data_IF_356004212884
#
_entry.id   IF_356004212884
#
_cell.length_a   1.000
_cell.length_b   1.000
_cell.length_c   1.000
_cell.angle_alpha   90.00
_cell.angle_beta   90.00
_cell.angle_gamma   90.00
#
_symmetry.space_group_name_H-M   'P 1'
#
loop_
_entity.id
_entity.type
_entity.pdbx_description
1 polymer ?
#
# COMPACT_ATOMS: atom_id res chain seq x y z
N UNK A 1 40.72 -83.80 38.90
CA UNK A 1 39.65 -84.32 39.61
C UNK A 1 38.67 -83.93 38.32
N UNK A 2 38.05 -85.78 38.50
CA UNK A 2 36.69 -86.01 39.37
C UNK A 2 35.82 -85.12 39.85
N UNK A 3 34.52 -85.44 39.66
CA UNK A 3 33.90 -86.39 39.45
C UNK A 3 32.53 -86.06 38.14
N UNK A 4 31.46 -86.93 37.89
CA UNK A 4 31.06 -87.01 36.46
C UNK A 4 29.28 -87.96 37.35
N UNK A 5 28.35 -87.35 37.88
CA UNK A 5 26.83 -87.38 38.51
C UNK A 5 25.67 -86.69 37.48
N UNK A 6 24.81 -86.76 36.93
CA UNK A 6 23.63 -88.08 36.56
C UNK A 6 22.80 -88.36 37.23
N UNK A 7 21.44 -88.21 36.68
CA UNK A 7 19.91 -88.21 36.71
C UNK A 7 19.23 -88.55 38.05
N UNK A 8 18.52 -87.63 38.19
CA UNK A 8 16.91 -88.69 38.61
C UNK A 8 15.67 -87.91 38.71
N UNK A 9 14.49 -88.28 36.93
CA UNK A 9 13.59 -88.30 37.34
C UNK A 9 12.51 -87.49 38.44
N UNK A 10 10.66 -87.21 37.63
CA UNK A 10 9.67 -86.47 38.39
C UNK A 10 9.27 -85.40 38.66
N UNK A 11 7.97 -84.93 38.79
CA UNK A 11 7.09 -86.07 38.06
C UNK A 11 5.46 -85.20 37.97
N UNK A 12 4.25 -85.31 37.33
CA UNK A 12 3.04 -84.71 37.12
C UNK A 12 3.28 -83.44 36.85
N UNK A 13 2.41 -83.08 35.18
CA UNK A 13 0.98 -82.78 34.97
C UNK A 13 -0.03 -82.02 35.88
N UNK A 14 -0.94 -81.33 35.61
CA UNK A 14 -1.78 -81.52 33.87
C UNK A 14 -1.76 -79.95 33.35
N UNK A 15 -2.65 -79.98 31.89
CA UNK A 15 -2.91 -78.73 31.62
C UNK A 15 -2.95 -77.16 31.41
N UNK A 16 -2.55 -76.66 30.76
CA UNK A 16 -2.39 -75.29 30.65
C UNK A 16 -2.02 -74.35 29.36
N UNK A 17 -2.48 -74.88 28.21
CA UNK A 17 -1.86 -74.13 26.81
C UNK A 17 -3.38 -73.42 25.99
N UNK A 18 -3.14 -72.75 25.28
CA UNK A 18 -1.79 -72.08 24.67
C UNK A 18 -2.18 -70.52 24.18
N UNK A 19 -1.04 -69.74 24.17
CA UNK A 19 -0.40 -69.06 23.09
C UNK A 19 0.83 -68.32 23.26
N UNK A 20 1.53 -67.86 21.87
CA UNK A 20 3.10 -67.49 21.85
C UNK A 20 3.54 -65.75 21.62
N UNK A 21 4.45 -65.52 22.13
CA UNK A 21 4.90 -64.28 21.73
C UNK A 21 3.88 -62.44 21.51
N UNK A 22 4.54 -61.37 22.26
CA UNK A 22 5.56 -61.21 22.10
C UNK A 22 6.03 -59.80 22.99
N UNK A 23 7.29 -59.59 22.66
CA UNK A 23 8.41 -58.33 23.51
C UNK A 23 7.42 -57.37 24.16
N UNK A 24 8.14 -56.81 25.42
CA UNK A 24 8.14 -55.79 26.16
C UNK A 24 8.12 -54.51 25.53
N UNK A 25 7.03 -53.95 25.06
CA UNK A 25 7.54 -52.56 24.29
C UNK A 25 7.77 -51.50 25.58
N UNK A 26 8.84 -50.93 25.79
CA UNK A 26 9.03 -49.90 26.39
C UNK A 26 7.92 -48.81 26.63
N UNK A 27 7.23 -48.11 27.44
CA UNK A 27 6.43 -47.13 27.48
C UNK A 27 6.90 -45.69 27.96
N UNK A 28 7.93 -45.03 27.79
CA UNK A 28 8.02 -43.56 27.68
C UNK A 28 7.48 -43.21 26.72
N UNK A 29 6.73 -42.04 27.64
CA UNK A 29 5.52 -41.35 26.83
C UNK A 29 6.37 -40.14 25.91
N UNK A 30 6.39 -40.07 24.81
CA UNK A 30 7.31 -39.39 23.95
C UNK A 30 6.65 -38.11 24.21
N UNK A 31 6.84 -36.98 24.83
CA UNK A 31 6.57 -35.77 25.26
C UNK A 31 6.25 -34.87 23.56
N UNK A 32 5.24 -34.82 22.74
CA UNK A 32 5.06 -34.37 21.86
C UNK A 32 5.68 -32.50 22.23
N UNK A 33 6.81 -32.28 21.46
CA UNK A 33 6.88 -30.55 20.75
C UNK A 33 5.60 -29.81 20.15
N UNK A 34 4.40 -30.07 20.75
CA UNK A 34 3.20 -29.05 20.74
C UNK A 34 3.86 -27.47 21.04
N UNK A 35 4.81 -27.21 21.29
CA UNK A 35 5.16 -25.68 21.64
C UNK A 35 4.53 -25.48 20.02
N UNK A 36 3.27 -24.91 19.99
CA UNK A 36 2.91 -23.91 18.84
C UNK A 36 4.45 -22.67 18.42
N UNK A 37 4.99 -22.85 17.46
CA UNK A 37 5.96 -21.64 17.34
C UNK A 37 4.81 -20.44 17.05
N UNK A 38 5.00 -19.51 17.39
CA UNK A 38 4.26 -18.20 17.35
C UNK A 38 4.71 -17.64 16.08
N UNK A 39 3.68 -17.60 14.97
CA UNK A 39 3.71 -17.31 13.54
C UNK A 39 4.68 -15.77 13.58
N UNK A 40 5.46 -15.78 12.72
CA UNK A 40 6.45 -14.17 13.17
C UNK A 40 5.85 -13.62 11.60
N UNK A 41 4.58 -12.87 12.50
CA UNK A 41 3.69 -11.95 11.60
C UNK A 41 4.24 -10.73 11.47
N UNK A 42 4.29 -9.77 10.60
CA UNK A 42 4.81 -8.58 10.30
C UNK A 42 4.37 -7.60 9.58
N UNK A 43 3.89 -6.39 10.20
CA UNK A 43 2.71 -5.40 8.95
C UNK A 43 3.96 -4.15 9.32
N UNK A 44 3.75 -3.93 7.61
CA UNK A 44 4.00 -2.68 7.84
C UNK A 44 3.33 -1.37 7.01
N UNK A 45 3.05 -0.78 7.21
CA UNK A 45 1.92 0.54 7.10
C UNK A 45 2.85 1.69 6.75
N UNK A 46 1.98 2.39 5.48
CA UNK A 46 2.51 3.48 5.09
C UNK A 46 2.41 4.50 5.82
N UNK A 47 2.70 5.92 6.55
CA UNK A 47 2.14 7.00 7.22
C UNK A 47 1.56 7.76 6.33
N UNK A 48 1.20 8.02 4.89
CA UNK A 48 0.45 8.53 4.50
C UNK A 48 -0.75 7.71 4.64
N UNK A 49 -1.20 7.18 4.77
CA UNK A 49 -2.73 5.99 4.88
C UNK A 49 -3.24 7.42 5.94
N UNK A 50 -4.68 7.81 5.87
CA UNK A 50 -5.20 8.29 6.87
C UNK A 50 -5.55 7.59 8.22
N UNK A 51 -5.10 8.25 9.01
CA UNK A 51 -5.14 7.86 10.46
C UNK A 51 -4.73 6.76 10.64
N UNK A 52 -3.65 6.24 10.56
CA UNK A 52 -3.43 4.59 9.72
C UNK A 52 -2.53 4.58 11.59
N UNK A 53 -2.92 5.49 12.53
CA UNK A 53 -2.56 5.34 14.01
C UNK A 53 -3.52 4.44 14.53
N UNK A 54 -4.85 4.75 13.81
CA UNK A 54 -5.93 3.40 14.56
C UNK A 54 -5.66 2.10 13.98
N UNK A 55 -5.22 2.28 12.17
CA UNK A 55 -4.60 1.14 12.00
C UNK A 55 -3.86 0.13 12.67
N UNK A 56 -2.54 0.69 13.53
CA UNK A 56 -1.54 0.68 14.49
C UNK A 56 -1.73 -0.03 15.56
N UNK A 57 -3.27 0.73 16.39
CA UNK A 57 -3.51 0.12 17.57
C UNK A 57 -4.50 -1.19 17.44
N UNK A 58 -4.83 -1.33 15.95
CA UNK A 58 -5.93 -2.00 15.51
C UNK A 58 -5.08 -3.69 15.77
N UNK A 59 -3.52 -3.28 15.42
CA UNK A 59 -2.78 -4.94 15.09
C UNK A 59 -2.77 -5.84 16.40
N UNK A 60 -2.89 -6.86 15.87
CA UNK A 60 -3.24 -8.50 16.81
C UNK A 60 -1.94 -8.36 17.30
N UNK A 61 -2.17 -8.65 18.72
CA UNK A 61 -0.54 -9.36 19.73
C UNK A 61 -0.14 -10.25 18.70
N UNK A 62 1.34 -10.32 18.60
CA UNK A 62 1.91 -11.41 18.22
C UNK A 62 2.59 -11.23 17.04
N UNK A 63 2.48 -9.70 16.17
CA UNK A 63 2.45 -8.85 14.94
C UNK A 63 3.26 -8.04 14.80
N UNK A 64 4.65 -7.67 14.77
CA UNK A 64 5.61 -6.53 14.30
C UNK A 64 5.09 -5.62 13.84
N UNK A 65 5.03 -3.86 13.95
CA UNK A 65 4.61 -3.59 13.25
C UNK A 65 5.64 -2.13 13.02
N UNK A 66 5.87 -2.10 11.81
CA UNK A 66 6.97 -0.79 11.18
C UNK A 66 5.69 0.25 10.42
N UNK A 67 5.92 1.51 10.37
CA UNK A 67 5.22 2.61 9.83
C UNK A 67 6.39 3.49 9.20
N UNK A 68 6.18 2.83 7.97
CA UNK A 68 7.24 3.71 7.02
C UNK A 68 7.46 5.67 6.89
N UNK A 69 8.41 5.91 6.69
CA UNK A 69 8.46 7.42 6.64
C UNK A 69 8.35 7.59 4.77
N UNK A 70 6.86 8.22 5.08
CA UNK A 70 6.47 8.81 3.72
C UNK A 70 7.41 9.84 2.59
N UNK A 71 8.12 9.93 3.17
CA UNK A 71 9.22 10.69 2.15
C UNK A 71 10.55 10.47 1.77
N UNK A 72 10.42 8.47 2.01
CA UNK A 72 11.67 7.49 1.73
C UNK A 72 11.17 6.33 0.98
N UNK A 73 12.01 5.94 -0.05
CA UNK A 73 11.59 5.12 -0.90
C UNK A 73 10.97 3.90 -0.33
N UNK A 74 9.86 3.75 -0.26
CA UNK A 74 8.89 2.31 0.84
C UNK A 74 9.47 0.78 0.16
N UNK A 75 9.84 0.67 -0.69
CA UNK A 75 10.59 -0.79 -1.14
C UNK A 75 12.15 -0.58 -0.59
N UNK A 76 13.07 -0.17 -0.44
CA UNK A 76 13.88 0.67 0.09
C UNK A 76 13.81 -0.08 1.67
N UNK A 77 13.12 0.86 2.32
CA UNK A 77 12.63 0.84 3.91
C UNK A 77 12.11 -0.58 4.41
N UNK A 78 11.75 -1.33 3.83
CA UNK A 78 11.08 -2.22 4.11
C UNK A 78 12.13 -3.81 3.89
N UNK A 79 12.75 -3.84 2.86
CA UNK A 79 14.20 -4.27 2.97
C UNK A 79 15.06 -4.43 3.75
N UNK A 80 15.55 -3.20 4.12
CA UNK A 80 16.43 -2.97 5.23
C UNK A 80 15.46 -3.33 6.53
N UNK A 81 14.17 -3.14 7.04
CA UNK A 81 13.31 -3.48 7.55
C UNK A 81 13.28 -5.64 7.93
N UNK A 82 13.28 -5.76 6.20
CA UNK A 82 13.40 -7.74 6.16
C UNK A 82 15.09 -7.80 6.08
N UNK A 83 15.90 -7.15 6.44
CA UNK A 83 17.64 -7.66 5.87
C UNK A 83 17.86 -8.51 7.02
N UNK A 84 17.68 -8.29 8.45
CA UNK A 84 18.16 -9.18 9.36
C UNK A 84 17.03 -10.27 10.05
N UNK A 85 16.28 -10.10 8.96
CA UNK A 85 14.81 -11.08 9.10
C UNK A 85 14.64 -12.46 8.45
N UNK A 86 14.32 -13.33 9.29
CA UNK A 86 13.94 -14.83 8.58
C UNK A 86 13.36 -15.68 9.33
N UNK A 87 12.20 -16.40 8.61
CA UNK A 87 11.17 -17.30 8.93
C UNK A 87 9.84 -16.31 9.22
N UNK A 88 9.56 -15.48 8.72
CA UNK A 88 8.42 -14.38 8.65
C UNK A 88 7.37 -15.46 7.68
N UNK A 89 6.04 -15.55 8.79
CA UNK A 89 5.38 -16.48 8.28
C UNK A 89 3.82 -15.88 7.55
N UNK A 90 4.05 -14.11 8.06
CA UNK A 90 3.69 -12.96 6.91
C UNK A 90 3.69 -11.78 6.58
N UNK A 91 4.08 -11.58 5.89
CA UNK A 91 4.14 -9.86 5.42
C UNK A 91 2.75 -9.14 4.92
N UNK A 92 2.29 -8.57 5.50
CA UNK A 92 1.44 -7.44 5.44
C UNK A 92 1.92 -5.72 5.28
N UNK A 93 1.02 -5.65 4.01
CA UNK A 93 1.56 -4.33 3.41
C UNK A 93 0.40 -3.46 3.69
N UNK A 94 0.12 -2.42 4.05
CA UNK A 94 -0.89 -1.45 4.05
C UNK A 94 -0.51 0.14 3.51
N UNK A 95 -0.73 0.52 2.68
CA UNK A 95 -0.54 1.98 1.68
C UNK A 95 -2.16 2.30 0.78
N UNK A 96 -1.54 3.18 0.02
CA UNK A 96 -2.49 3.21 -0.95
C UNK A 96 -2.12 2.36 -2.19
N UNK A 97 -3.17 2.13 -3.19
CA UNK A 97 -3.35 1.56 -4.10
C UNK A 97 -3.93 2.32 -5.67
N UNK A 98 -3.59 1.40 -6.51
CA UNK A 98 -4.34 1.66 -7.69
C UNK A 98 -3.91 0.85 -8.80
N UNK A 99 -4.83 0.70 -9.72
CA UNK A 99 -4.97 -0.29 -10.81
C UNK A 99 -3.58 -0.79 -11.14
N UNK A 100 -2.99 -2.06 -10.92
CA UNK A 100 -1.59 -2.54 -11.48
C UNK A 100 -0.59 -1.54 -10.54
N UNK A 101 -0.35 -0.82 -9.24
CA UNK A 101 0.30 0.54 -9.00
C UNK A 101 0.07 0.08 -7.24
N UNK A 102 1.24 0.42 -6.36
CA UNK A 102 1.23 0.19 -5.23
C UNK A 102 2.18 1.34 -4.73
N UNK A 103 1.42 1.95 -3.79
CA UNK A 103 2.00 3.59 -3.31
C UNK A 103 2.04 3.90 -2.05
N UNK A 104 3.52 3.44 -1.99
CA UNK A 104 4.11 3.32 -0.93
C UNK A 104 6.05 4.12 -0.44
N UNK A 105 5.54 4.61 0.98
CA UNK A 105 6.57 5.76 0.72
C UNK A 105 6.60 7.02 -0.23
N UNK A 106 7.63 7.02 -0.71
CA UNK A 106 8.29 8.01 -1.87
C UNK A 106 7.44 7.09 -2.99
N UNK A 107 7.75 5.65 -3.29
CA UNK A 107 7.73 4.95 -4.20
C UNK A 107 6.34 4.50 -4.60
N UNK A 108 5.93 4.92 -6.21
CA UNK A 108 5.54 4.48 -6.86
C UNK A 108 5.35 3.01 -7.49
N UNK A 109 5.70 1.79 -6.86
CA UNK A 109 6.51 0.47 -7.60
C UNK A 109 4.74 0.09 -8.98
N UNK A 110 5.21 -0.55 -9.94
CA UNK A 110 4.47 -0.45 -10.97
C UNK A 110 4.95 -1.62 -11.55
N UNK A 111 4.14 -2.14 -13.34
CA UNK A 111 5.11 -3.18 -13.99
C UNK A 111 6.01 -2.04 -14.77
N UNK A 112 6.29 -0.89 -14.97
CA UNK A 112 7.77 0.02 -15.69
C UNK A 112 8.50 -0.23 -15.45
N UNK A 113 8.25 -0.05 -13.73
CA UNK A 113 9.99 0.13 -12.35
C UNK A 113 10.14 -1.34 -11.72
N UNK A 114 8.87 -1.95 -11.43
CA UNK A 114 9.36 -3.02 -11.07
C UNK A 114 10.40 -4.17 -11.09
N UNK A 115 10.72 -3.80 -12.42
CA UNK A 115 12.17 -5.10 -12.63
C UNK A 115 13.78 -4.47 -11.83
N UNK A 116 13.77 -2.78 -11.61
CA UNK A 116 14.41 -1.89 -10.44
C UNK A 116 14.53 -2.40 -9.01
N UNK A 117 13.39 -2.87 -9.11
CA UNK A 117 13.11 -3.47 -7.66
C UNK A 117 13.27 -5.27 -7.59
N UNK A 118 14.14 -5.50 -8.82
CA UNK A 118 13.55 -7.10 -8.24
C UNK A 118 14.51 -7.52 -7.22
N UNK A 119 15.81 -6.77 -7.33
CA UNK A 119 16.74 -7.64 -6.18
C UNK A 119 15.92 -7.34 -4.64
N UNK A 120 15.82 -6.34 -3.85
CA UNK A 120 14.78 -5.92 -2.79
C UNK A 120 13.80 -6.92 -2.61
N UNK A 121 12.96 -6.92 -3.37
CA UNK A 121 11.55 -8.12 -4.23
C UNK A 121 12.18 -9.28 -3.52
N UNK A 122 13.50 -9.40 -4.34
CA UNK A 122 13.90 -11.50 -4.17
C UNK A 122 14.62 -11.69 -2.39
N UNK A 123 15.25 -10.31 -1.85
CA UNK A 123 15.49 -10.10 -0.42
C UNK A 123 14.23 -10.37 0.76
N UNK A 124 12.95 -9.77 0.05
CA UNK A 124 11.63 -9.94 0.54
C UNK A 124 11.49 -11.58 0.78
N UNK A 125 11.46 -12.30 -0.47
CA UNK A 125 11.22 -13.07 -0.42
C UNK A 125 12.24 -14.00 0.30
N UNK A 126 13.48 -13.62 0.33
CA UNK A 126 14.34 -14.85 1.65
C UNK A 126 14.12 -14.42 3.34
N UNK A 127 13.78 -13.52 3.29
CA UNK A 127 12.98 -13.11 4.94
C UNK A 127 11.80 -14.20 5.55
N UNK A 128 10.97 -14.42 4.44
CA UNK A 128 9.76 -15.15 4.35
C UNK A 128 9.92 -16.46 4.41
N UNK A 129 9.06 -17.45 5.60
CA UNK A 129 9.70 -18.79 5.58
C UNK A 129 9.20 -19.61 4.10
N UNK A 130 9.26 -20.67 4.19
CA UNK A 130 9.07 -21.56 2.74
C UNK A 130 7.29 -21.34 2.60
N UNK A 131 6.52 -21.35 3.26
CA UNK A 131 5.09 -21.48 3.15
C UNK A 131 4.63 -19.52 3.63
N UNK A 132 5.69 -18.73 3.86
CA UNK A 132 5.42 -17.70 3.98
C UNK A 132 4.87 -16.86 2.87
N UNK A 133 3.89 -15.87 3.35
CA UNK A 133 2.71 -15.40 2.40
C UNK A 133 2.89 -13.99 2.61
N UNK A 134 2.69 -12.78 1.07
CA UNK A 134 2.39 -11.60 1.01
C UNK A 134 0.98 -11.04 1.12
N UNK A 135 0.60 -10.29 1.66
CA UNK A 135 -0.54 -9.53 1.99
C UNK A 135 -0.49 -8.08 1.39
N UNK A 136 -1.38 -7.38 0.22
CA UNK A 136 -0.88 -6.27 0.08
C UNK A 136 -2.59 -5.63 -0.10
N UNK A 137 -2.45 -4.58 1.37
CA UNK A 137 -3.95 -3.71 1.31
C UNK A 137 -3.87 -2.81 0.81
N UNK A 138 -4.26 -2.43 -0.36
CA UNK A 138 -4.31 -1.17 -1.12
C UNK A 138 -5.35 -1.10 -2.04
N UNK A 139 -5.95 -0.05 -2.31
CA UNK A 139 -7.45 0.06 -3.14
C UNK A 139 -6.67 -0.16 -4.55
N UNK A 140 -7.81 -1.92 -5.50
CA UNK A 140 -7.68 -1.66 -6.63
C UNK A 140 -6.30 -2.57 -7.33
N UNK A 141 -4.70 -2.46 -6.00
CA UNK A 141 -3.32 -3.33 -6.87
C UNK A 141 -3.85 -4.49 -7.21
N UNK A 142 -4.59 -5.60 -7.17
CA UNK A 142 -5.13 -6.30 -8.23
C UNK A 142 -5.95 -6.42 -9.29
N UNK A 143 -6.70 -5.17 -9.72
CA UNK A 143 -7.66 -5.24 -10.61
C UNK A 143 -7.89 -5.22 -11.26
N UNK A 144 -8.21 -6.37 -11.97
CA UNK A 144 -8.44 -6.97 -13.52
C UNK A 144 -7.87 -7.35 -14.16
N UNK A 145 -6.93 -7.60 -15.45
CA UNK A 145 -5.93 -8.06 -16.44
C UNK A 145 -4.42 -7.33 -15.82
N UNK A 146 -4.60 -6.44 -16.05
CA UNK A 146 -3.00 -5.40 -15.68
C UNK A 146 -2.53 -5.70 -13.81
N UNK A 147 -3.47 -6.02 -12.91
CA UNK A 147 -3.70 -5.85 -11.86
C UNK A 147 -2.94 -7.12 -11.26
N UNK A 148 -3.71 -8.39 -11.81
CA UNK A 148 -3.64 -9.58 -11.74
C UNK A 148 -2.18 -9.72 -12.07
N UNK A 149 -1.95 -9.64 -13.23
CA UNK A 149 -0.36 -9.65 -13.64
C UNK A 149 0.61 -9.06 -13.38
N UNK A 150 0.56 -7.58 -12.47
CA UNK A 150 1.11 -6.43 -11.87
C UNK A 150 1.74 -7.72 -10.36
N UNK A 151 0.59 -8.20 -9.84
CA UNK A 151 0.75 -9.52 -8.58
C UNK A 151 1.20 -11.06 -8.98
N UNK A 152 1.44 -11.04 -9.98
CA UNK A 152 1.70 -12.19 -10.13
C UNK A 152 3.26 -11.90 -10.58
N UNK A 153 4.02 -11.05 -10.80
CA UNK A 153 4.99 -10.69 -11.25
C UNK A 153 5.86 -10.56 -9.89
N UNK A 154 4.95 -9.92 -8.90
CA UNK A 154 5.53 -9.77 -7.61
C UNK A 154 5.51 -11.12 -7.15
N UNK A 155 5.05 -12.18 -7.30
CA UNK A 155 4.67 -13.13 -6.78
C UNK A 155 6.23 -14.04 -7.06
N UNK A 156 6.38 -13.84 -8.85
CA UNK A 156 7.59 -14.61 -9.10
C UNK A 156 8.74 -13.96 -8.85
N UNK A 157 9.09 -12.77 -8.45
CA UNK A 157 10.40 -12.15 -8.54
C UNK A 157 10.50 -12.43 -6.66
N UNK A 158 9.50 -12.19 -5.75
CA UNK A 158 9.46 -12.73 -4.45
C UNK A 158 9.31 -14.44 -4.13
N UNK A 159 9.28 -15.32 -5.05
CA UNK A 159 9.17 -16.85 -4.87
C UNK A 159 8.51 -16.48 -4.10
N UNK A 160 7.37 -16.18 -3.67
CA UNK A 160 5.93 -16.34 -2.33
C UNK A 160 4.69 -16.03 -2.82
N UNK A 161 3.50 -16.84 -2.31
CA UNK A 161 2.52 -16.67 -2.33
C UNK A 161 1.76 -15.17 -2.09
N UNK A 162 1.18 -14.44 -3.08
CA UNK A 162 0.77 -13.26 -2.50
C UNK A 162 -1.01 -12.75 -2.57
N UNK A 163 -1.39 -12.50 -1.61
CA UNK A 163 -2.79 -12.01 -1.66
C UNK A 163 -3.11 -10.38 -1.74
N UNK A 164 -4.21 -9.65 -2.72
CA UNK A 164 -3.76 -8.80 -2.90
C UNK A 164 -5.49 -7.87 -2.95
N UNK A 165 -6.76 -7.06 -2.56
CA UNK A 165 -7.54 -6.26 -3.02
C UNK A 165 -7.59 -5.85 -4.75
N UNK A 166 -8.59 -6.67 -4.94
CA UNK A 166 -8.87 -6.13 -6.39
C UNK A 166 -10.34 -5.02 -6.41
N UNK A 167 -10.66 -4.40 -5.46
CA UNK A 167 -11.33 -3.98 -5.30
C UNK A 167 -11.37 -2.10 -4.49
N UNK A 168 -11.51 -1.22 -3.85
CA UNK A 168 -11.51 -0.26 -2.49
C UNK A 168 -11.65 -1.14 -1.45
N UNK A 169 -10.02 -0.90 -0.63
CA UNK A 169 -10.19 -1.16 0.42
C UNK A 169 -10.45 -0.44 1.13
N UNK A 170 -11.01 -0.76 2.70
CA UNK A 170 -11.16 -0.25 4.12
C UNK A 170 -12.58 0.40 4.47
N UNK A 171 -13.03 1.57 4.72
CA UNK A 171 -14.35 1.26 5.07
C UNK A 171 -15.59 1.11 4.24
N UNK A 172 -16.46 0.13 4.77
CA UNK A 172 -17.76 -0.69 4.14
C UNK A 172 -19.12 0.78 4.21
N UNK A 173 -18.60 2.07 4.70
CA UNK A 173 -19.65 3.37 4.86
C UNK A 173 -19.09 3.95 3.29
N UNK A 174 -17.72 3.42 2.54
CA UNK A 174 -17.22 3.84 1.01
C UNK A 174 -17.32 3.20 0.36
N UNK A 175 -17.81 2.12 0.25
CA UNK A 175 -18.15 0.84 -0.49
C UNK A 175 -16.97 -0.25 -0.62
N UNK A 176 -16.05 0.32 0.42
CA UNK A 176 -15.19 -0.72 0.84
C UNK A 176 -14.67 -1.68 1.66
N UNK A 177 -14.39 -2.45 2.00
CA UNK A 177 -13.88 -3.76 2.58
C UNK A 177 -12.33 -4.18 2.98
N UNK A 178 -12.08 -5.22 3.71
CA UNK A 178 -10.57 -5.44 4.22
C UNK A 178 -10.70 -7.37 3.48
N UNK A 179 -11.39 -7.43 2.56
CA UNK A 179 -10.48 -9.02 1.79
C UNK A 179 -9.53 -8.21 1.00
N UNK A 180 -9.24 -9.78 0.09
CA UNK A 180 -7.97 -9.77 -0.84
C UNK A 180 -8.64 -10.69 -1.32
N UNK A 181 -9.04 -10.36 -2.84
CA UNK A 181 -9.71 -11.14 -3.59
C UNK A 181 -8.61 -12.03 -4.52
N UNK A 182 -7.81 -11.15 -4.91
CA UNK A 182 -7.03 -11.86 -5.68
C UNK A 182 -5.52 -12.66 -4.82
N UNK A 183 -5.17 -13.82 -5.49
CA UNK A 183 -4.19 -14.34 -5.02
C UNK A 183 -3.47 -15.36 -5.84
N UNK A 184 -2.68 -15.35 -5.92
CA UNK A 184 -1.20 -16.11 -6.97
C UNK A 184 -0.95 -17.52 -6.28
N UNK A 185 -1.79 -17.65 -5.11
CA UNK A 185 -1.42 -19.06 -4.15
C UNK A 185 -2.18 -19.52 -3.40
N UNK A 186 -1.99 -20.50 -2.78
CA UNK A 186 -3.18 -20.74 -1.50
C UNK A 186 -2.19 -19.76 0.00
N UNK A 187 -3.05 -19.22 0.66
CA UNK A 187 -2.63 -17.99 1.32
C UNK A 187 -3.42 -18.43 2.90
N UNK A 188 -2.47 -18.79 3.47
CA UNK A 188 -2.87 -19.24 4.97
C UNK A 188 -2.33 -18.55 6.40
N UNK A 189 -3.04 -16.85 5.88
CA UNK A 189 -3.14 -16.44 6.95
C UNK A 189 -4.09 -15.83 7.22
N UNK A 190 -4.23 -15.54 8.79
CA UNK A 190 -5.48 -14.11 8.92
C UNK A 190 -4.67 -12.82 8.85
N UNK A 191 -5.87 -12.04 8.77
CA UNK A 191 -5.61 -10.64 8.82
C UNK A 191 -4.85 -9.96 9.79
N UNK A 192 -4.17 -9.29 9.85
CA UNK A 192 -3.23 -9.10 11.27
C UNK A 192 -3.82 -8.17 12.36
N UNK A 193 -5.30 -7.26 11.66
CA UNK A 193 -5.69 -6.61 12.18
C UNK A 193 -7.19 -7.46 12.87
N UNK A 194 -7.49 -6.66 14.55
CA UNK A 194 -8.72 -6.59 15.50
C UNK A 194 -9.80 -6.50 14.22
N UNK A 195 -10.92 -7.21 14.05
CA UNK A 195 -12.18 -6.74 13.18
C UNK A 195 -12.74 -5.45 14.09
N UNK A 196 -12.99 -5.25 15.17
CA UNK A 196 -13.48 -4.38 15.69
C UNK A 196 -13.05 -2.87 15.22
N UNK A 197 -11.77 -2.98 15.03
CA UNK A 197 -10.75 -1.62 14.37
C UNK A 197 -10.93 -1.48 12.82
N UNK A 198 -11.12 -2.40 12.50
CA UNK A 198 -11.07 -2.49 10.79
C UNK A 198 -12.47 -2.17 10.95
N UNK A 199 -13.65 -2.14 11.40
CA UNK A 199 -15.45 -2.17 11.56
C UNK A 199 -15.53 -0.87 12.05
N UNK A 200 -14.40 0.16 12.63
CA UNK A 200 -14.59 1.43 12.79
C UNK A 200 -13.61 2.13 11.95
N UNK A 201 -12.99 1.73 11.32
CA UNK A 201 -12.26 3.08 10.62
C UNK A 201 -12.97 3.12 9.33
N UNK A 202 -13.17 4.91 8.98
CA UNK A 202 -13.73 5.41 8.68
C UNK A 202 -13.22 5.88 6.64
N UNK A 203 -12.16 5.03 6.35
CA UNK A 203 -11.49 5.76 5.51
C UNK A 203 -11.50 4.62 4.42
N UNK A 204 -10.46 4.55 3.30
CA UNK A 204 -9.80 3.94 2.35
C UNK A 204 -8.49 4.07 2.24
N UNK A 205 -7.97 2.61 1.77
CA UNK A 205 -6.66 3.11 1.02
C UNK A 205 -6.69 3.60 -0.50
N UNK A 206 -7.75 4.32 -0.91
CA UNK A 206 -7.34 4.78 -2.18
C UNK A 206 -6.32 6.18 -2.63
N UNK A 207 -6.31 6.24 -3.62
CA UNK A 207 -5.81 7.42 -3.99
C UNK A 207 -7.42 8.17 -4.67
N UNK A 208 -7.99 9.08 -3.49
CA UNK A 208 -8.85 10.17 -4.37
C UNK A 208 -8.96 10.44 -5.07
N UNK A 209 -7.56 11.49 -5.26
CA UNK A 209 -6.70 11.91 -6.71
C UNK A 209 -4.85 12.23 -6.23
N UNK A 210 -4.71 12.11 -7.48
CA UNK A 210 -3.56 12.07 -7.67
C UNK A 210 -3.22 12.61 -9.20
N UNK A 211 -2.66 13.95 -9.08
CA UNK A 211 -1.63 14.37 -10.47
C UNK A 211 -0.92 15.15 -10.15
N UNK A 212 0.28 14.64 -10.94
CA UNK A 212 1.42 15.22 -10.91
C UNK A 212 2.29 16.95 -11.50
N UNK A 213 1.26 17.41 -12.75
CA UNK A 213 1.77 17.81 -13.68
C UNK A 213 3.08 17.63 -14.61
N UNK A 214 3.65 16.77 -14.32
CA UNK A 214 5.13 15.93 -15.09
C UNK A 214 4.80 15.78 -16.13
N UNK A 215 3.50 15.04 -16.38
CA UNK A 215 2.69 14.11 -17.93
C UNK A 215 2.65 15.19 -18.89
N UNK A 216 3.00 15.08 -20.35
CA UNK A 216 2.82 15.26 -20.95
C UNK A 216 1.42 16.11 -21.54
N UNK A 217 0.51 15.99 -20.81
CA UNK A 217 -0.79 16.11 -20.85
C UNK A 217 -1.81 15.93 -19.79
N UNK A 218 -2.21 16.47 -18.76
CA UNK A 218 -2.60 16.86 -17.66
C UNK A 218 -4.29 15.88 -18.17
N UNK A 219 -5.11 15.60 -16.94
CA UNK A 219 -6.28 15.12 -17.44
C UNK A 219 -7.59 15.52 -16.43
N UNK A 220 -8.21 16.37 -16.53
CA UNK A 220 -9.82 17.18 -16.08
C UNK A 220 -10.70 18.22 -17.09
N UNK A 221 -11.88 18.53 -16.38
CA UNK A 221 -12.00 20.03 -16.35
C UNK A 221 -10.92 20.99 -15.75
N UNK A 222 -10.18 21.38 -16.64
CA UNK A 222 -9.34 22.86 -15.61
C UNK A 222 -10.02 23.72 -16.42
N UNK A 223 -10.14 24.58 -15.55
CA UNK A 223 -9.92 26.25 -15.81
C UNK A 223 -9.09 27.26 -15.56
N UNK A 224 -8.36 28.33 -15.73
CA UNK A 224 -7.67 29.01 -15.30
C UNK A 224 -7.93 30.35 -15.41
N UNK A 225 -6.58 31.56 -15.04
CA UNK A 225 -6.80 33.21 -15.42
C UNK A 225 -5.53 33.41 -15.29
N UNK A 226 -5.45 35.16 -15.32
CA UNK A 226 -4.26 35.54 -15.29
C UNK A 226 -4.59 37.17 -15.09
N UNK A 227 -3.59 37.98 -14.46
CA UNK A 227 -3.41 38.98 -14.41
C UNK A 227 -1.94 39.69 -13.98
N UNK A 228 -2.04 41.22 -14.31
CA UNK A 228 -0.49 41.87 -13.64
C UNK A 228 0.36 41.42 -14.98
N UNK A 229 -0.29 40.97 -16.23
CA UNK A 229 0.60 40.47 -17.70
C UNK A 229 0.91 38.89 -17.34
N UNK A 230 0.62 38.15 -16.57
CA UNK A 230 1.07 36.81 -16.55
C UNK A 230 0.38 37.02 -17.92
N UNK A 231 1.27 35.50 -17.87
CA UNK A 231 1.49 34.47 -18.99
C UNK A 231 0.15 33.57 -19.11
N UNK A 232 -0.73 32.52 -19.34
CA UNK A 232 -0.97 31.18 -19.39
C UNK A 232 -0.41 30.48 -19.04
N UNK A 233 -1.18 29.82 -17.70
CA UNK A 233 -0.63 28.84 -16.85
C UNK A 233 -0.49 27.35 -18.31
N UNK A 234 0.23 26.41 -17.77
CA UNK A 234 0.23 25.25 -18.41
C UNK A 234 1.60 24.50 -18.19
N UNK A 235 1.48 22.99 -18.84
CA UNK A 235 2.61 22.28 -18.62
C UNK A 235 3.95 22.54 -19.56
N UNK A 236 5.41 22.11 -19.07
CA UNK A 236 6.66 22.79 -19.28
C UNK A 236 6.92 20.94 -19.90
N UNK A 237 6.57 19.58 -19.56
CA UNK A 237 6.42 18.98 -20.43
C UNK A 237 5.26 18.40 -21.40
N UNK A 238 4.49 19.41 -21.11
CA UNK A 238 3.41 19.18 -22.22
C UNK A 238 3.51 19.15 -23.49
N UNK A 239 2.75 18.38 -24.34
CA UNK A 239 3.16 18.28 -25.86
C UNK A 239 1.70 17.66 -26.78
N UNK A 240 0.43 17.47 -25.68
CA UNK A 240 -0.83 17.42 -26.21
C UNK A 240 -1.91 18.82 -25.66
N UNK A 241 -3.29 18.12 -26.74
CA UNK A 241 -3.95 19.28 -26.60
C UNK A 241 -4.38 18.50 -24.93
N UNK A 242 -4.43 19.27 -23.64
CA UNK A 242 -4.95 18.86 -22.33
C UNK A 242 -5.85 20.38 -22.69
N UNK A 243 -6.80 20.23 -21.43
CA UNK A 243 -7.51 21.51 -21.28
C UNK A 243 -6.66 22.54 -20.28
N UNK A 244 -5.54 22.01 -19.57
CA UNK A 244 -4.53 22.38 -19.40
C UNK A 244 -3.35 22.81 -21.08
N UNK A 245 -3.35 24.12 -21.46
CA UNK A 245 -2.37 24.22 -22.12
C UNK A 245 -0.76 23.73 -22.05
N UNK A 246 -0.51 23.12 -23.13
CA UNK A 246 1.00 23.02 -23.14
C UNK A 246 1.78 24.29 -23.52
N UNK A 247 3.27 23.96 -22.86
CA UNK A 247 4.07 25.77 -22.88
C UNK A 247 5.10 24.90 -24.03
N UNK A 248 4.96 24.28 -24.98
CA UNK A 248 6.02 23.25 -25.48
C UNK A 248 6.78 22.30 -24.74
N UNK A 249 8.14 21.86 -25.49
CA UNK A 249 8.83 21.17 -25.15
C UNK A 249 9.53 21.71 -24.17
N UNK A 250 9.88 22.06 -22.98
CA UNK A 250 10.99 22.40 -21.91
C UNK A 250 10.98 21.31 -21.42
N UNK A 251 10.42 20.42 -20.97
CA UNK A 251 11.36 19.73 -19.57
C UNK A 251 11.00 18.35 -20.11
N UNK A 252 11.59 16.98 -20.31
CA UNK A 252 11.03 15.73 -19.97
C UNK A 252 9.90 14.96 -19.59
N UNK A 253 9.29 14.39 -19.43
CA UNK A 253 8.33 13.48 -19.14
C UNK A 253 8.82 13.21 -17.76
N UNK A 254 8.13 13.31 -16.48
CA UNK A 254 8.76 13.16 -14.92
C UNK A 254 9.64 14.20 -14.94
N UNK A 255 10.22 15.48 -15.42
CA UNK A 255 10.81 16.31 -15.28
C UNK A 255 9.63 17.58 -14.89
N UNK A 256 9.08 16.91 -15.80
CA UNK A 256 8.28 18.62 -15.94
C UNK A 256 7.18 19.24 -14.57
N UNK A 257 6.92 20.54 -14.53
CA UNK A 257 5.94 21.18 -14.26
C UNK A 257 4.66 22.25 -14.94
N UNK A 258 3.81 22.17 -13.92
CA UNK A 258 2.47 23.23 -14.17
C UNK A 258 3.72 24.55 -14.03
N UNK A 259 2.76 25.67 -14.76
CA UNK A 259 3.76 27.11 -14.57
C UNK A 259 2.70 28.24 -14.58
N UNK A 260 2.58 28.84 -13.74
CA UNK A 260 1.25 30.04 -13.06
C UNK A 260 2.15 31.29 -13.85
N UNK A 261 2.81 32.24 -13.06
CA UNK A 261 3.02 33.46 -14.30
C UNK A 261 4.52 33.18 -13.83
N UNK A 262 5.40 33.96 -14.98
CA UNK A 262 6.56 33.36 -14.77
C UNK A 262 7.27 34.85 -14.53
N UNK A 263 9.05 34.65 -14.05
CA UNK A 263 9.42 35.31 -13.67
C UNK A 263 9.85 36.70 -13.98
N UNK A 264 8.85 37.49 -13.74
CA UNK A 264 8.71 39.13 -14.36
C UNK A 264 7.64 39.51 -13.28
N UNK A 265 7.98 41.19 -12.47
CA UNK A 265 6.94 41.33 -11.59
C UNK A 265 5.66 41.47 -11.43
N UNK A 266 4.72 41.13 -10.68
CA UNK A 266 3.35 41.87 -10.02
C UNK A 266 2.66 40.88 -10.44
N UNK A 267 2.88 39.89 -10.99
CA UNK A 267 1.75 38.60 -11.99
C UNK A 267 1.15 37.53 -10.90
N UNK A 268 0.26 37.99 -11.66
CA UNK A 268 -1.16 36.78 -10.77
C UNK A 268 -1.88 35.64 -11.95
N UNK A 269 -1.95 34.53 -11.44
CA UNK A 269 -2.41 33.77 -12.02
C UNK A 269 -3.23 32.84 -11.10
N UNK A 270 -4.37 32.03 -11.80
CA UNK A 270 -4.54 30.84 -11.43
C UNK A 270 -4.66 29.42 -12.34
N UNK A 271 -5.01 28.14 -11.60
CA UNK A 271 -5.54 27.25 -11.74
C UNK A 271 -6.47 26.70 -11.29
N UNK A 272 -7.19 25.86 -11.62
CA UNK A 272 -8.83 25.24 -11.21
C UNK A 272 -8.81 24.13 -11.28
N UNK A 273 -9.11 22.90 -10.37
CA UNK A 273 -9.17 21.30 -10.72
C UNK A 273 -10.81 21.32 -10.26
N UNK A 274 -11.46 20.74 -11.60
CA UNK A 274 -12.83 20.71 -11.39
C UNK A 274 -13.17 19.97 -11.51
N UNK A 275 -12.42 18.49 -10.85
CA UNK A 275 -13.23 17.12 -10.40
C UNK A 275 -13.27 17.11 -9.20
N UNK A 276 -14.73 16.38 -8.67
CA UNK A 276 -15.35 16.53 -7.63
C UNK A 276 -14.03 15.41 -6.57
N UNK A 277 -14.15 16.04 -5.21
CA UNK A 277 -13.08 15.07 -4.44
C UNK A 277 -14.21 14.74 -3.27
N UNK A 278 -14.15 13.09 -2.82
CA UNK A 278 -15.25 13.12 -2.20
C UNK A 278 -14.80 13.98 -0.23
N UNK A 279 -15.34 14.45 0.04
CA UNK A 279 -15.01 15.48 1.43
C UNK A 279 -15.30 14.98 2.46
N UNK A 280 -15.95 13.28 2.27
CA UNK A 280 -16.25 12.67 3.92
C UNK A 280 -14.56 11.90 4.27
N UNK A 281 -13.84 11.60 3.13
CA UNK A 281 -12.57 11.14 3.12
C UNK A 281 -11.90 11.78 3.61
N UNK A 282 -11.85 13.69 3.70
CA UNK A 282 -10.96 14.65 4.01
C UNK A 282 -9.91 14.46 2.88
N UNK A 283 -9.56 16.07 2.80
CA UNK A 283 -8.32 16.37 1.86
C UNK A 283 -6.79 16.30 2.36
N UNK A 284 -6.15 15.94 1.79
CA UNK A 284 -4.21 16.18 1.90
C UNK A 284 -4.04 16.62 1.06
N UNK A 285 -3.23 17.97 1.07
CA UNK A 285 -2.64 18.19 -0.24
C UNK A 285 -0.54 18.34 0.07
N UNK A 286 0.31 18.16 -0.86
CA UNK A 286 1.42 18.60 -0.57
C UNK A 286 1.44 19.13 -1.95
N UNK A 287 2.68 20.23 -2.21
CA UNK A 287 3.52 21.09 -3.01
C UNK A 287 4.84 21.33 -2.38
N UNK A 288 5.72 20.83 -3.95
CA UNK A 288 7.54 21.47 -3.67
C UNK A 288 7.50 22.57 -4.91
N UNK A 289 7.60 23.50 -3.84
CA UNK A 289 7.55 24.98 -4.27
C UNK A 289 8.87 25.28 -5.05
N UNK A 290 9.34 26.16 -5.75
CA UNK A 290 10.65 25.97 -6.73
C UNK A 290 10.21 26.92 -7.57
N UNK A 291 11.47 28.76 -7.31
CA UNK A 291 11.26 29.71 -7.40
C UNK A 291 12.51 29.21 -8.85
N UNK A 292 12.97 29.67 -10.20
CA UNK A 292 14.00 29.89 -10.77
C UNK A 292 13.79 31.04 -11.28
N UNK A 293 15.55 31.12 -11.10
CA UNK A 293 16.15 32.42 -11.92
C UNK A 293 15.80 33.56 -11.19
N UNK A 294 15.19 33.66 -10.49
CA UNK A 294 15.33 35.22 -9.25
C UNK A 294 16.98 35.69 -8.63
N UNK A 295 17.58 36.89 -9.34
CA UNK A 295 18.70 37.16 -8.66
C UNK A 295 18.05 37.95 -6.90
N UNK A 296 16.71 38.34 -6.79
CA UNK A 296 16.28 38.52 -5.79
C UNK A 296 15.58 37.39 -4.63
N UNK A 297 15.58 37.03 -3.37
CA UNK A 297 14.69 36.46 -2.34
C UNK A 297 13.40 36.92 -2.39
N UNK A 298 12.11 36.75 -3.19
CA UNK A 298 11.10 37.06 -2.68
C UNK A 298 10.41 36.39 -3.72
N UNK A 299 9.16 35.59 -3.49
CA UNK A 299 7.95 34.28 -3.85
C UNK A 299 7.07 34.85 -3.22
N UNK A 300 6.14 35.71 -3.40
CA UNK A 300 5.16 36.30 -2.24
C UNK A 300 4.17 35.32 -1.32
N UNK A 301 3.87 34.27 -2.37
CA UNK A 301 2.77 33.08 -1.63
C UNK A 301 2.25 32.29 -2.74
N UNK A 302 2.14 31.31 -2.43
CA UNK A 302 1.30 30.04 -3.03
C UNK A 302 0.01 30.37 -2.37
N UNK A 303 -0.98 30.32 -2.33
CA UNK A 303 -2.86 30.08 -1.85
C UNK A 303 -3.81 28.87 -2.28
N UNK A 304 -3.51 28.29 -1.50
CA UNK A 304 -4.67 26.97 -2.03
C UNK A 304 -6.00 26.88 -0.93
N UNK A 305 -7.37 26.96 -1.92
CA UNK A 305 -8.72 27.17 -1.57
C UNK A 305 -9.31 25.59 -1.93
N UNK A 306 -10.25 25.52 -0.59
CA UNK A 306 -11.44 24.42 -1.52
C UNK A 306 -12.59 25.48 -1.24
N UNK A 307 -13.31 25.32 -2.37
CA UNK A 307 -14.39 25.47 -2.49
C UNK A 307 -15.76 24.32 -2.74
N UNK A 308 -16.29 24.22 -1.65
CA UNK A 308 -17.82 23.59 -1.73
C UNK A 308 -18.82 23.83 -2.17
N UNK A 309 -19.18 23.41 -3.29
CA UNK A 309 -20.50 24.05 -3.97
C UNK A 309 -21.87 23.48 -3.68
N UNK A 310 -22.76 24.00 -2.71
CA UNK A 310 -23.39 23.97 -1.90
C UNK A 310 -24.28 23.20 -2.77
N UNK A 311 -25.39 22.47 -2.56
CA UNK A 311 -26.31 21.78 -3.12
C UNK A 311 -27.51 22.56 -4.11
N UNK A 312 -27.97 22.62 -5.55
CA UNK A 312 -28.63 23.67 -5.67
C UNK A 312 -30.28 22.74 -5.14
N UNK A 313 -30.65 23.30 -3.85
CA UNK A 313 -31.80 23.26 -3.12
C UNK A 313 -33.43 22.22 -3.56
N UNK A 314 -31.98 20.80 -3.65
CA UNK A 314 -33.18 19.68 -3.40
C UNK A 314 -34.45 19.44 -3.07
N UNK A 315 -35.59 19.16 -3.60
CA UNK A 315 -37.07 19.36 -3.26
C UNK A 315 -36.82 18.39 -2.09
N UNK A 316 -37.61 18.66 -0.77
CA UNK A 316 -37.19 18.29 0.48
C UNK A 316 -38.08 16.65 0.73
N UNK A 317 -37.28 15.95 -0.22
CA UNK A 317 -37.66 14.78 -0.10
C UNK A 317 -36.33 13.68 -0.25
N UNK A 318 -35.34 14.19 -0.75
CA UNK A 318 -33.88 13.38 -0.98
C UNK A 318 -33.08 14.22 -0.10
N UNK A 319 -33.05 12.55 1.18
CA UNK A 319 -32.09 13.66 2.18
C UNK A 319 -30.79 12.82 2.60
N UNK A 320 -30.44 11.38 1.69
CA UNK A 320 -29.52 10.83 1.52
C UNK A 320 -28.33 11.25 -0.04
N UNK A 321 -27.69 12.82 -0.30
CA UNK A 321 -27.04 12.59 -1.20
C UNK A 321 -26.31 13.70 -0.65
N UNK A 322 -25.47 14.04 0.61
CA UNK A 322 -24.90 15.37 1.16
C UNK A 322 -23.17 15.06 1.47
N UNK A 323 -22.57 15.29 0.01
CA UNK A 323 -21.33 16.47 -0.15
C UNK A 323 -20.16 16.01 -1.66
N UNK A 324 -20.68 17.22 -2.53
CA UNK A 324 -19.86 17.07 -3.68
C UNK A 324 -18.88 18.41 -3.22
N UNK A 325 -17.55 18.18 -3.10
CA UNK A 325 -16.15 18.80 -2.91
C UNK A 325 -15.93 19.08 -4.37
N UNK A 326 -16.04 20.55 -4.93
CA UNK A 326 -14.91 20.51 -5.76
C UNK A 326 -13.80 21.52 -5.53
N UNK A 327 -12.95 21.77 -6.75
CA UNK A 327 -12.42 23.22 -6.74
C UNK A 327 -11.04 23.76 -5.77
N UNK A 328 -9.86 23.34 -6.26
CA UNK A 328 -9.06 23.64 -5.54
C UNK A 328 -8.73 24.69 -6.81
N UNK A 329 -8.59 26.04 -5.91
CA UNK A 329 -7.62 26.98 -6.45
C UNK A 329 -6.39 27.01 -6.27
N UNK A 330 -5.35 27.36 -6.88
CA UNK A 330 -3.89 27.76 -6.86
C UNK A 330 -4.28 29.41 -6.89
N UNK A 331 -3.48 30.14 -6.30
CA UNK A 331 -3.66 31.68 -6.46
C UNK A 331 -1.74 32.12 -6.25
N UNK A 332 -1.29 32.19 -7.88
CA UNK A 332 -0.30 32.80 -6.95
C UNK A 332 -0.66 34.49 -7.32
N UNK A 333 0.42 35.15 -6.73
CA UNK A 333 0.28 36.38 -6.66
C UNK A 333 1.69 36.91 -6.47
N UNK A 334 2.41 37.94 -7.17
CA UNK A 334 3.89 38.21 -7.76
C UNK A 334 4.30 37.28 -7.49
N UNK A 335 5.13 36.84 -8.73
CA UNK A 335 6.02 35.07 -9.48
C UNK A 335 5.78 34.37 -8.87
N UNK A 336 4.94 33.74 -9.01
CA UNK A 336 4.96 31.92 -9.43
C UNK A 336 4.63 31.23 -10.04
N UNK A 337 5.15 30.61 -10.70
CA UNK A 337 5.03 29.04 -11.59
C UNK A 337 4.80 27.73 -10.65
N UNK A 338 3.50 27.41 -10.03
CA UNK A 338 3.29 26.15 -9.35
C UNK A 338 3.38 25.28 -9.99
N UNK A 339 4.09 24.07 -9.88
CA UNK A 339 3.75 22.46 -9.96
C UNK A 339 2.89 21.73 -9.17
N UNK A 340 2.39 20.52 -9.51
CA UNK A 340 1.53 19.91 -8.63
C UNK A 340 2.79 19.04 -7.72
#
# INVERSE_FOLDING_TARGET
>A
MKTTIDRSKGSSANAGEPRNFNAKKSLIPTRSKSESQAQKNLAIIDSKVENYQQLVRGIKPGTEVFVLDRTQDGIKQITEILSDRTDIHSLHIISHGKVAGLEIGSTALNPDNIESYSSQLKQWGKALSQTGNILIYGCNVAAGKSGKEFTDQISEITGKNLAASSNITGSTKLGGNWQLEVTTGQINVELAFKPEVLATYNYVLGILVTESFQNPTALGPWIYGTSGGAIQPGLTSGSGPGIIPSLGLGDPPGGGALRLTSNADNQAAFVIYNNAIPSGDGLRVIFDLFAYNSNSFGADGISFFLMMELPRQLKQEDSEALSVTHLIIILAYPELLAVI
#
